data_IF_722621953151
#
_entry.id   IF_722621953151
#
_cell.length_a   1.000
_cell.length_b   1.000
_cell.length_c   1.000
_cell.angle_alpha   90.00
_cell.angle_beta   90.00
_cell.angle_gamma   90.00
#
_symmetry.space_group_name_H-M   'P 1'
#
loop_
_entity.id
_entity.type
_entity.pdbx_description
1 polymer ?
#
# COMPACT_ATOMS: atom_id res chain seq x y z
N UNK A 1 -13.51 65.30 32.34
CA UNK A 1 -12.48 64.84 33.42
C UNK A 1 -13.35 63.19 34.26
N UNK A 2 -13.08 62.16 33.11
CA UNK A 2 -12.81 60.64 34.40
C UNK A 2 -12.11 59.80 33.47
N UNK A 3 -11.11 59.58 34.22
CA UNK A 3 -9.74 57.99 33.90
C UNK A 3 -10.58 57.06 34.07
N UNK A 4 -9.84 55.87 32.93
CA UNK A 4 -10.29 54.22 32.96
C UNK A 4 -8.88 53.92 32.05
N UNK A 5 -7.81 53.90 32.56
CA UNK A 5 -7.86 53.03 33.05
C UNK A 5 -7.30 51.53 31.78
N UNK A 6 -6.54 51.02 31.62
CA UNK A 6 -5.72 49.78 31.19
C UNK A 6 -6.05 48.72 31.48
N UNK A 7 -6.36 47.60 30.57
CA UNK A 7 -6.35 46.24 31.11
C UNK A 7 -5.42 45.10 29.89
N UNK A 8 -3.87 45.28 30.80
CA UNK A 8 -2.88 44.48 29.50
C UNK A 8 -3.51 43.10 29.81
N UNK A 9 -4.26 42.34 29.05
CA UNK A 9 -4.09 40.95 29.17
C UNK A 9 -3.26 40.43 28.47
N UNK A 10 -2.33 39.88 29.58
CA UNK A 10 -1.47 38.30 29.16
C UNK A 10 -2.08 37.65 28.88
N UNK A 11 -1.88 36.55 27.71
CA UNK A 11 -2.47 35.25 27.28
C UNK A 11 -0.68 34.48 27.76
N UNK A 12 -1.84 33.50 28.62
CA UNK A 12 -1.08 32.27 28.82
C UNK A 12 -0.75 31.02 27.81
N UNK A 13 0.82 31.26 27.15
CA UNK A 13 1.02 30.18 26.40
C UNK A 13 1.03 28.80 26.94
N UNK A 14 0.02 28.35 26.08
CA UNK A 14 -0.40 26.72 26.52
C UNK A 14 0.51 25.71 25.95
N UNK A 15 2.06 25.69 26.74
CA UNK A 15 3.17 24.85 26.24
C UNK A 15 2.45 23.46 27.40
N UNK A 16 1.65 22.84 26.77
CA UNK A 16 1.53 21.25 27.15
C UNK A 16 2.00 20.56 26.11
N UNK A 17 2.94 20.10 25.69
CA UNK A 17 3.80 19.19 24.62
C UNK A 17 4.69 18.55 25.33
N UNK A 18 4.01 17.35 25.89
CA UNK A 18 4.80 16.59 26.65
C UNK A 18 6.55 16.32 26.10
N UNK A 19 7.53 16.22 26.59
CA UNK A 19 8.59 15.51 26.18
C UNK A 19 8.57 14.03 26.50
N UNK A 20 8.00 13.58 25.39
CA UNK A 20 8.62 11.69 25.49
C UNK A 20 9.02 11.82 23.74
N UNK A 21 10.01 11.86 23.61
CA UNK A 21 10.85 11.28 22.94
C UNK A 21 10.77 9.77 23.19
N UNK A 22 10.10 8.87 23.29
CA UNK A 22 10.17 7.68 22.91
C UNK A 22 10.80 7.27 21.33
N UNK A 23 12.11 7.39 21.91
CA UNK A 23 12.96 6.71 20.42
C UNK A 23 12.79 5.10 20.52
N UNK A 24 11.48 4.61 19.98
CA UNK A 24 11.21 3.40 20.20
C UNK A 24 11.50 2.60 19.18
N UNK A 25 12.97 2.31 20.10
CA UNK A 25 14.01 1.22 18.92
C UNK A 25 13.23 -0.16 18.85
N UNK A 26 13.48 -0.39 17.45
CA UNK A 26 12.77 -0.88 16.40
C UNK A 26 13.41 -2.31 17.58
N UNK A 27 12.82 -3.50 18.27
CA UNK A 27 13.36 -4.67 18.87
C UNK A 27 14.24 -5.34 18.26
N UNK A 28 15.45 -5.82 18.05
CA UNK A 28 16.30 -6.36 17.57
C UNK A 28 16.00 -7.39 17.14
N UNK A 29 14.63 -8.56 17.84
CA UNK A 29 14.17 -9.67 16.62
C UNK A 29 13.47 -9.06 15.33
N UNK A 30 13.25 -8.36 15.65
CA UNK A 30 12.29 -7.61 14.58
C UNK A 30 12.94 -7.38 12.88
N UNK A 31 14.44 -6.67 13.86
CA UNK A 31 15.27 -6.24 12.73
C UNK A 31 16.16 -7.91 11.98
N UNK A 32 16.35 -8.72 12.69
CA UNK A 32 16.55 -9.67 11.98
C UNK A 32 14.80 -11.12 11.67
N UNK A 33 13.91 -10.53 11.50
CA UNK A 33 13.26 -10.75 10.85
C UNK A 33 12.51 -10.05 9.42
N UNK A 34 13.38 -9.32 9.42
CA UNK A 34 13.42 -8.67 7.62
C UNK A 34 14.11 -9.10 6.67
N UNK A 35 13.77 -9.22 5.72
CA UNK A 35 14.51 -9.68 4.55
C UNK A 35 14.43 -8.49 3.84
N UNK A 36 15.91 -8.26 3.06
CA UNK A 36 16.13 -6.84 1.90
C UNK A 36 15.29 -6.98 0.81
N UNK A 37 14.75 -6.22 0.04
CA UNK A 37 14.26 -6.15 -1.55
C UNK A 37 15.45 -7.07 -2.03
N UNK A 38 14.74 -8.03 -2.95
CA UNK A 38 16.10 -8.08 -4.32
C UNK A 38 16.43 -7.27 -5.24
N UNK A 39 17.22 -7.39 -5.93
CA UNK A 39 17.31 -6.52 -6.92
C UNK A 39 17.52 -7.32 -8.25
N UNK A 40 17.04 -6.47 -9.16
CA UNK A 40 16.94 -7.17 -10.72
C UNK A 40 15.52 -7.83 -11.04
N UNK A 41 15.53 -8.08 -12.12
CA UNK A 41 14.24 -9.22 -12.86
C UNK A 41 13.53 -10.00 -12.69
N UNK A 42 14.76 -10.91 -10.97
CA UNK A 42 14.06 -12.05 -10.73
C UNK A 42 13.46 -11.75 -9.66
N UNK A 43 13.69 -10.53 -8.61
CA UNK A 43 12.50 -9.87 -7.92
C UNK A 43 11.76 -8.91 -7.84
N UNK A 44 11.72 -8.42 -9.66
CA UNK A 44 11.03 -7.74 -10.00
C UNK A 44 10.26 -7.88 -11.31
N UNK A 45 9.62 -8.89 -10.76
CA UNK A 45 8.45 -9.48 -12.36
C UNK A 45 7.80 -9.17 -12.68
N UNK A 46 7.72 -8.71 -14.44
CA UNK A 46 6.62 -8.03 -14.78
C UNK A 46 4.83 -8.65 -14.49
N UNK A 47 4.22 -7.64 -14.57
CA UNK A 47 2.55 -8.55 -14.51
C UNK A 47 2.22 -8.93 -15.30
N UNK A 48 2.46 -10.13 -16.10
CA UNK A 48 1.76 -10.55 -16.84
C UNK A 48 -0.20 -11.83 -17.11
N UNK A 49 0.28 -12.65 -18.05
CA UNK A 49 -0.83 -13.65 -17.64
C UNK A 49 -2.29 -13.22 -17.82
N UNK A 50 -3.42 -13.96 -17.52
CA UNK A 50 -5.05 -13.82 -17.53
C UNK A 50 -5.50 -12.83 -16.82
N UNK A 51 -6.65 -12.06 -16.90
CA UNK A 51 -7.75 -11.52 -15.73
C UNK A 51 -8.54 -12.79 -15.50
N UNK A 52 -8.09 -12.84 -14.14
CA UNK A 52 -8.62 -13.65 -13.00
C UNK A 52 -10.39 -13.29 -12.83
N UNK A 53 -11.11 -14.23 -13.04
CA UNK A 53 -12.81 -13.91 -12.86
C UNK A 53 -13.65 -13.27 -13.56
N UNK A 54 -14.46 -12.79 -13.45
CA UNK A 54 -15.18 -11.61 -14.41
C UNK A 54 -14.50 -10.30 -14.51
N UNK A 55 -14.11 -10.02 -15.83
CA UNK A 55 -13.53 -8.52 -16.14
C UNK A 55 -14.80 -7.50 -16.12
N UNK A 56 -14.37 -6.44 -15.10
CA UNK A 56 -15.40 -5.50 -15.09
C UNK A 56 -14.28 -4.20 -15.63
N UNK A 57 -15.47 -3.30 -16.10
CA UNK A 57 -14.69 -2.20 -16.58
C UNK A 57 -14.11 -0.77 -15.24
N UNK A 58 -14.92 -1.02 -14.35
CA UNK A 58 -14.87 -0.29 -13.40
C UNK A 58 -14.31 -1.33 -11.77
N UNK A 59 -13.55 -0.96 -11.26
CA UNK A 59 -12.22 -1.85 -10.23
C UNK A 59 -13.36 -1.93 -9.18
N UNK A 60 -14.50 -1.26 -8.69
CA UNK A 60 -15.77 -1.72 -7.62
C UNK A 60 -15.18 -1.75 -6.34
N UNK A 61 -16.35 -2.21 -5.59
CA UNK A 61 -15.74 -2.00 -3.93
C UNK A 61 -15.06 -3.40 -3.74
N UNK A 62 -13.81 -3.32 -2.44
CA UNK A 62 -12.58 -4.26 -2.44
C UNK A 62 -12.26 -4.57 -0.96
N UNK A 63 -11.29 -5.72 -0.85
CA UNK A 63 -10.96 -5.61 0.50
C UNK A 63 -9.21 -5.87 0.04
N UNK A 64 -8.21 -5.20 1.03
CA UNK A 64 -6.62 -5.53 0.68
C UNK A 64 -6.47 -6.46 1.42
N UNK A 65 -5.41 -7.22 1.15
CA UNK A 65 -5.02 -8.70 1.77
C UNK A 65 -3.58 -7.80 1.73
N UNK A 66 -2.32 -8.28 2.36
CA UNK A 66 -0.87 -8.01 2.14
C UNK A 66 -0.46 -9.50 1.76
N UNK A 67 0.18 -9.81 0.88
CA UNK A 67 0.77 -10.77 0.53
C UNK A 67 2.28 -10.39 0.72
N UNK A 68 3.33 -11.23 0.83
CA UNK A 68 4.80 -10.82 0.59
C UNK A 68 5.46 -12.29 0.27
N UNK A 69 5.83 -11.91 -0.64
CA UNK A 69 6.64 -13.40 -1.45
C UNK A 69 8.12 -13.31 -1.60
N UNK A 70 8.87 -14.37 -0.96
CA UNK A 70 10.17 -14.76 -0.66
C UNK A 70 10.63 -15.38 -1.67
N UNK A 71 12.03 -14.92 -2.29
CA UNK A 71 12.80 -15.94 -2.75
C UNK A 71 14.07 -15.72 -2.72
N UNK A 72 15.03 -16.59 -2.70
CA UNK A 72 16.69 -16.67 -2.15
C UNK A 72 16.82 -15.63 -1.00
N UNK A 73 15.77 -16.01 0.23
CA UNK A 73 15.83 -15.01 1.36
C UNK A 73 15.85 -13.45 0.88
N UNK A 74 15.12 -13.29 -0.30
CA UNK A 74 14.93 -11.60 -0.22
C UNK A 74 13.26 -11.42 -0.61
N UNK A 75 12.47 -9.99 -0.52
CA UNK A 75 11.40 -10.30 -0.99
C UNK A 75 11.66 -9.69 -2.49
N UNK A 76 10.60 -10.31 -2.66
CA UNK A 76 10.11 -10.62 -4.59
C UNK A 76 8.91 -8.94 -4.74
N UNK A 77 9.10 -8.15 -5.46
CA UNK A 77 7.69 -7.02 -5.47
C UNK A 77 6.58 -7.82 -6.34
N UNK A 78 5.52 -7.50 -5.57
CA UNK A 78 4.71 -7.78 -6.59
C UNK A 78 4.47 -6.79 -7.00
N UNK A 79 4.05 -6.71 -8.73
CA UNK A 79 4.04 -6.06 -9.86
C UNK A 79 2.71 -5.33 -9.67
N UNK A 80 2.26 -4.07 -9.92
CA UNK A 80 1.57 -3.38 -10.46
C UNK A 80 0.45 -3.97 -11.47
N UNK A 81 -0.33 -4.06 -11.72
CA UNK A 81 -1.01 -4.73 -13.06
C UNK A 81 -1.75 -6.12 -12.85
N UNK A 82 -1.33 -6.99 -12.24
CA UNK A 82 -2.00 -8.61 -11.72
C UNK A 82 -3.15 -8.07 -12.15
N UNK A 83 -4.16 -8.87 -12.93
CA UNK A 83 -5.71 -8.95 -12.91
C UNK A 83 -6.34 -7.89 -13.70
N UNK A 84 -5.37 -7.28 -14.18
CA UNK A 84 -5.59 -5.81 -15.25
C UNK A 84 -5.60 -6.46 -16.54
N UNK A 85 -6.63 -5.95 -17.63
CA UNK A 85 -6.40 -5.81 -18.94
C UNK A 85 -6.03 -4.60 -19.09
N UNK A 86 -5.01 -4.83 -20.49
CA UNK A 86 -4.59 -3.48 -21.01
C UNK A 86 -5.53 -2.50 -22.08
N UNK A 87 -5.16 -1.38 -22.57
CA UNK A 87 -4.15 -0.65 -22.15
C UNK A 87 -4.23 -0.18 -20.40
N UNK A 88 -3.08 -0.16 -20.11
CA UNK A 88 -3.15 0.51 -18.80
C UNK A 88 -2.34 1.61 -18.59
N UNK A 89 -2.58 2.40 -17.56
CA UNK A 89 -2.38 3.82 -16.69
C UNK A 89 -1.55 3.86 -15.88
N UNK A 90 -0.47 4.75 -15.88
CA UNK A 90 0.40 4.44 -14.44
C UNK A 90 0.59 6.06 -13.84
N UNK A 91 0.39 6.05 -13.11
CA UNK A 91 0.88 7.19 -12.08
C UNK A 91 1.93 6.61 -10.69
N UNK A 92 3.23 7.48 -10.98
CA UNK A 92 4.29 7.14 -9.98
C UNK A 92 4.09 5.19 -9.60
N UNK A 93 4.06 4.78 -10.68
CA UNK A 93 4.36 3.01 -10.53
C UNK A 93 3.18 2.45 -10.26
N UNK A 94 1.84 3.12 -9.42
CA UNK A 94 0.43 2.96 -9.56
C UNK A 94 -0.13 2.30 -10.88
N UNK A 95 -0.81 1.54 -11.25
CA UNK A 95 -2.55 1.69 -12.11
C UNK A 95 -3.40 2.28 -11.71
N UNK A 96 -3.39 3.86 -12.31
CA UNK A 96 -4.51 4.77 -12.38
C UNK A 96 -5.58 4.43 -13.37
N UNK A 97 -5.13 3.50 -14.37
CA UNK A 97 -6.49 2.96 -15.22
C UNK A 97 -6.46 1.86 -15.88
N UNK A 98 -7.09 0.94 -16.37
CA UNK A 98 -7.09 -0.08 -16.87
C UNK A 98 -8.18 -0.69 -17.63
N UNK A 99 -8.17 -1.49 -18.97
CA UNK A 99 -9.69 -1.50 -19.82
C UNK A 99 -10.97 -2.34 -18.72
N UNK A 100 -10.29 -3.09 -18.06
CA UNK A 100 -10.98 -3.66 -17.27
C UNK A 100 -10.27 -4.58 -15.55
N UNK A 101 -10.91 -5.08 -14.58
CA UNK A 101 -10.25 -5.24 -13.80
C UNK A 101 -10.90 -6.70 -13.19
N UNK A 102 -9.82 -7.72 -13.11
CA UNK A 102 -10.70 -9.19 -12.51
C UNK A 102 -10.69 -9.09 -11.17
N UNK A 103 -10.93 -10.32 -10.42
CA UNK A 103 -11.04 -10.78 -8.72
C UNK A 103 -10.70 -10.48 -7.86
N UNK A 104 -8.67 -10.07 -8.39
CA UNK A 104 -7.93 -9.97 -7.66
C UNK A 104 -7.01 -9.14 -8.25
N UNK A 105 -6.49 -8.28 -7.78
CA UNK A 105 -5.64 -6.89 -8.67
C UNK A 105 -4.69 -6.55 -8.13
N UNK A 106 -3.38 -6.25 -8.39
CA UNK A 106 -2.58 -5.12 -8.09
C UNK A 106 -2.21 -3.78 -8.27
N UNK A 107 -2.45 -2.86 -7.81
CA UNK A 107 -2.66 -0.96 -7.77
C UNK A 107 -1.31 -0.82 -7.96
N UNK A 108 -0.66 -1.22 -7.07
CA UNK A 108 0.85 -0.73 -6.26
C UNK A 108 1.73 -1.60 -6.79
N UNK A 109 2.88 -1.32 -7.18
CA UNK A 109 4.07 -2.54 -6.69
C UNK A 109 4.08 -2.95 -5.48
N UNK A 110 3.76 -3.08 -4.54
CA UNK A 110 3.88 -3.55 -3.16
C UNK A 110 3.85 -4.79 -3.14
N UNK A 111 2.89 -5.11 -1.75
CA UNK A 111 2.27 -6.69 -1.52
C UNK A 111 0.55 -6.19 -1.40
N UNK A 112 -0.11 -5.40 -1.50
CA UNK A 112 -1.34 -5.49 -1.47
C UNK A 112 -1.84 -5.79 -2.28
N UNK A 113 -2.78 -6.53 -2.13
CA UNK A 113 -3.69 -7.45 -3.25
C UNK A 113 -5.37 -7.30 -3.08
N UNK A 114 -6.00 -6.23 -4.16
CA UNK A 114 -7.29 -5.95 -4.01
C UNK A 114 -8.42 -7.00 -4.58
N UNK A 115 -8.72 -7.43 -3.71
CA UNK A 115 -10.01 -8.69 -4.15
C UNK A 115 -11.44 -7.97 -3.80
N UNK A 116 -12.20 -8.66 -4.73
CA UNK A 116 -13.38 -8.63 -5.07
C UNK A 116 -14.63 -8.76 -4.37
N UNK A 117 -15.43 -8.08 -3.18
CA UNK A 117 -16.17 -8.91 -1.97
C UNK A 117 -16.72 -9.46 -3.08
N UNK A 118 -17.68 -10.84 -1.90
CA UNK A 118 -18.20 -11.76 -2.20
C UNK A 118 -18.13 -12.92 -3.15
N UNK A 119 -16.71 -12.95 -3.91
CA UNK A 119 -15.87 -14.12 -4.46
C UNK A 119 -14.96 -14.66 -3.09
N UNK A 120 -14.39 -15.73 -3.60
CA UNK A 120 -13.71 -16.80 -2.88
C UNK A 120 -12.14 -16.97 -3.66
N UNK A 121 -11.29 -15.71 -3.31
CA UNK A 121 -10.39 -16.27 -3.83
C UNK A 121 -9.21 -17.65 -3.42
N UNK A 122 -8.58 -17.25 -4.58
CA UNK A 122 -7.76 -18.29 -4.09
C UNK A 122 -6.37 -18.31 -4.48
N UNK A 123 -5.22 -18.31 -3.71
CA UNK A 123 -3.89 -17.81 -4.00
C UNK A 123 -3.19 -18.15 -5.23
N UNK A 124 -3.56 -19.05 -5.91
CA UNK A 124 -3.27 -19.42 -7.30
C UNK A 124 -3.80 -18.71 -8.32
N UNK A 125 -4.83 -17.80 -7.95
CA UNK A 125 -5.35 -16.51 -8.85
C UNK A 125 -4.43 -15.33 -9.08
N UNK A 126 -3.31 -15.25 -8.33
CA UNK A 126 -2.49 -14.39 -7.92
C UNK A 126 -1.66 -14.72 -8.82
N UNK A 127 -0.87 -16.08 -8.70
CA UNK A 127 0.49 -16.45 -9.37
C UNK A 127 0.23 -17.44 -10.58
N UNK A 128 -1.14 -16.88 -11.12
CA UNK A 128 -1.42 -17.55 -12.58
C UNK A 128 -0.99 -16.48 -13.43
N UNK A 129 -0.95 -15.20 -13.33
CA UNK A 129 -0.50 -13.87 -13.85
C UNK A 129 0.86 -14.45 -14.30
#
# INVERSE_FOLDING_TARGET
>A
MAFILALALAAPLSACGASGSSTSTIPRRLLQEERPIGTGRRFHPPATGPVGGRCRPRLGPRFGAHVEVFAADRVVILPAGIGTMPPRRFTAGRVSSARCYGSIVTLDPTGVVDVRRGERPVLSGLFRA
#
